data_IF_359344996194
#
_entry.id   IF_359344996194
#
_cell.length_a   1.000
_cell.length_b   1.000
_cell.length_c   1.000
_cell.angle_alpha   90.00
_cell.angle_beta   90.00
_cell.angle_gamma   90.00
#
_symmetry.space_group_name_H-M   'P 1'
#
loop_
_entity.id
_entity.type
_entity.pdbx_description
1 polymer ?
#
# COMPACT_ATOMS: atom_id res chain seq x y z
N UNK A 1 -22.06 -31.35 -38.17
CA UNK A 1 -22.59 -30.49 -37.40
C UNK A 1 -21.30 -30.75 -36.05
N UNK A 2 -19.96 -29.80 -36.67
CA UNK A 2 -18.90 -30.07 -35.67
C UNK A 2 -18.58 -28.06 -35.29
N UNK A 3 -19.73 -27.36 -35.02
CA UNK A 3 -19.30 -26.17 -34.42
C UNK A 3 -19.88 -26.08 -33.46
N UNK A 4 -18.56 -26.01 -31.90
CA UNK A 4 -19.08 -25.14 -31.20
C UNK A 4 -17.73 -25.95 -29.77
N UNK A 5 -16.45 -25.68 -30.32
CA UNK A 5 -15.94 -25.98 -29.16
C UNK A 5 -14.42 -24.63 -29.50
N UNK A 6 -14.88 -23.49 -29.22
CA UNK A 6 -13.81 -22.53 -28.94
C UNK A 6 -14.54 -21.73 -27.84
N UNK A 7 -14.91 -21.88 -26.82
CA UNK A 7 -14.61 -21.04 -26.18
C UNK A 7 -13.76 -20.80 -25.37
N UNK A 8 -12.51 -20.08 -25.73
CA UNK A 8 -11.01 -19.71 -25.39
C UNK A 8 -11.27 -19.42 -23.70
N UNK A 9 -10.88 -20.54 -22.92
CA UNK A 9 -11.03 -20.04 -21.70
C UNK A 9 -9.25 -18.87 -21.38
N UNK A 10 -10.20 -17.72 -21.71
CA UNK A 10 -9.31 -16.37 -21.04
C UNK A 10 -9.79 -16.49 -19.79
N UNK A 11 -7.70 -16.86 -19.42
CA UNK A 11 -7.78 -16.23 -17.92
C UNK A 11 -8.22 -15.20 -17.31
N UNK A 12 -9.19 -14.79 -16.78
CA UNK A 12 -9.06 -13.46 -16.19
C UNK A 12 -8.18 -12.75 -14.98
N UNK A 13 -7.73 -13.93 -14.75
CA UNK A 13 -6.42 -13.63 -13.52
C UNK A 13 -5.43 -12.32 -14.02
N UNK A 14 -5.66 -11.34 -13.01
CA UNK A 14 -4.78 -10.05 -13.22
C UNK A 14 -4.23 -10.03 -11.99
N UNK A 15 -2.92 -9.45 -11.77
CA UNK A 15 -2.09 -9.28 -10.95
C UNK A 15 -2.11 -7.67 -10.45
N UNK A 16 -2.23 -7.48 -8.79
CA UNK A 16 -2.07 -6.42 -8.26
C UNK A 16 -0.18 -6.27 -8.07
N UNK A 17 -0.03 -4.88 -8.37
CA UNK A 17 1.22 -4.76 -8.03
C UNK A 17 2.00 -3.39 -7.77
N UNK A 18 2.47 -3.21 -6.69
CA UNK A 18 3.05 -1.53 -6.25
C UNK A 18 4.80 -2.03 -6.87
N UNK A 19 4.97 -1.06 -7.51
CA UNK A 19 6.56 -0.49 -8.06
C UNK A 19 6.79 0.63 -7.54
N UNK A 20 8.18 0.46 -7.18
CA UNK A 20 8.92 2.21 -6.63
C UNK A 20 10.70 2.04 -7.13
N UNK A 21 10.92 2.75 -7.55
CA UNK A 21 12.59 3.04 -7.49
C UNK A 21 12.76 4.38 -7.05
N UNK A 22 13.85 4.37 -5.81
CA UNK A 22 14.57 5.13 -5.10
C UNK A 22 15.67 6.18 -5.87
N UNK A 23 16.19 7.43 -5.83
CA UNK A 23 17.22 7.97 -6.13
C UNK A 23 17.17 8.80 -4.93
N UNK A 24 18.45 8.44 -4.44
CA UNK A 24 18.59 9.13 -3.21
C UNK A 24 19.71 10.62 -3.61
N UNK A 25 20.02 10.39 -5.01
CA UNK A 25 20.68 11.96 -5.57
C UNK A 25 19.51 13.11 -5.73
N UNK A 26 18.47 12.46 -6.11
CA UNK A 26 17.45 13.67 -6.31
C UNK A 26 16.41 13.92 -5.56
N UNK A 27 16.52 12.73 -3.93
CA UNK A 27 15.52 12.65 -3.10
C UNK A 27 14.24 12.45 -3.76
N UNK A 28 14.06 11.70 -4.50
CA UNK A 28 12.93 11.17 -5.11
C UNK A 28 12.63 9.67 -5.30
N UNK A 29 10.89 9.27 -5.51
CA UNK A 29 10.93 8.06 -5.40
C UNK A 29 10.00 7.81 -7.00
N UNK A 30 10.59 7.34 -7.83
CA UNK A 30 9.18 6.66 -8.75
C UNK A 30 8.61 5.63 -8.77
N UNK A 31 7.23 6.04 -8.62
CA UNK A 31 5.97 4.94 -7.93
C UNK A 31 4.84 4.65 -9.04
N UNK A 32 4.69 3.27 -9.30
CA UNK A 32 3.79 3.00 -10.12
C UNK A 32 3.07 1.59 -9.64
N UNK A 33 1.80 2.24 -9.57
CA UNK A 33 0.87 0.76 -8.34
C UNK A 33 -0.42 0.41 -9.66
N UNK A 34 -0.98 -0.68 -9.39
CA UNK A 34 -2.04 -1.73 -10.15
C UNK A 34 -2.47 -1.55 -8.97
N UNK A 35 -3.87 -1.38 -8.65
CA UNK A 35 -4.50 -1.02 -6.88
C UNK A 35 -3.79 -1.31 -5.93
N UNK A 36 -2.52 -1.11 -5.70
CA UNK A 36 -1.79 -0.76 -4.59
C UNK A 36 -1.47 0.13 -4.65
N UNK A 37 -1.71 1.21 -3.08
CA UNK A 37 -0.79 2.17 -2.77
C UNK A 37 0.54 2.11 -2.70
N UNK A 38 0.98 3.50 -2.49
CA UNK A 38 2.28 3.75 -1.58
C UNK A 38 1.99 4.54 -0.96
N UNK A 39 1.75 4.43 0.48
CA UNK A 39 2.39 5.17 1.69
C UNK A 39 3.96 5.53 2.08
N UNK A 40 3.60 7.40 2.03
CA UNK A 40 4.69 7.78 2.73
C UNK A 40 4.35 8.69 3.93
N UNK A 41 5.03 8.05 4.85
CA UNK A 41 4.72 9.30 6.07
C UNK A 41 6.11 9.89 6.61
N UNK A 42 5.87 11.36 6.27
CA UNK A 42 7.12 12.42 6.48
C UNK A 42 7.01 13.10 7.68
N UNK A 43 6.89 14.05 8.04
CA UNK A 43 6.86 15.40 9.29
C UNK A 43 5.83 16.63 8.74
N UNK A 44 5.26 16.77 9.35
CA UNK A 44 4.28 17.59 9.07
C UNK A 44 4.65 19.07 8.03
N UNK A 45 5.73 19.43 8.79
CA UNK A 45 6.44 20.80 7.97
C UNK A 45 7.74 20.40 7.14
N UNK A 46 7.52 19.39 6.47
CA UNK A 46 8.20 18.49 5.48
C UNK A 46 7.89 19.86 4.29
N UNK A 47 8.69 19.95 2.89
CA UNK A 47 8.19 19.75 2.24
C UNK A 47 7.05 18.60 1.36
N UNK A 48 5.90 19.48 0.87
CA UNK A 48 4.96 18.90 0.85
C UNK A 48 5.30 17.46 -0.60
N UNK A 49 5.58 16.20 -0.57
CA UNK A 49 6.23 15.29 -1.07
C UNK A 49 4.85 14.74 -2.59
N UNK A 50 3.81 15.55 -2.80
CA UNK A 50 3.13 14.95 -3.67
C UNK A 50 2.52 16.50 -4.34
N UNK A 51 3.46 17.11 -4.84
CA UNK A 51 3.37 18.24 -5.49
C UNK A 51 3.68 17.29 -7.23
N UNK A 52 2.70 17.82 -7.89
CA UNK A 52 2.26 17.54 -8.87
C UNK A 52 1.54 15.73 -9.40
N UNK A 53 1.26 15.11 -7.93
CA UNK A 53 0.60 13.67 -7.67
C UNK A 53 -0.67 14.98 -7.94
N UNK A 54 -1.47 13.88 -8.62
CA UNK A 54 -3.05 13.84 -8.82
C UNK A 54 -4.01 13.22 -8.22
N UNK A 55 -3.63 11.97 -7.75
CA UNK A 55 -4.39 11.34 -6.78
C UNK A 55 -3.98 10.56 -5.60
N UNK A 56 -3.83 11.44 -4.58
CA UNK A 56 -3.83 11.27 -3.41
C UNK A 56 -4.59 11.01 -2.17
N UNK A 57 -4.66 10.76 -1.12
CA UNK A 57 -5.61 11.05 0.28
C UNK A 57 -4.17 11.24 1.33
N UNK A 58 -4.27 12.39 2.10
CA UNK A 58 -3.38 12.61 3.03
C UNK A 58 -4.20 12.57 4.33
N UNK A 59 -3.58 12.08 5.29
CA UNK A 59 -4.00 11.68 6.45
C UNK A 59 -3.16 12.28 7.75
N UNK A 60 -3.77 13.04 8.77
CA UNK A 60 -2.18 13.39 9.93
C UNK A 60 -2.57 12.81 11.59
N UNK A 61 -1.82 13.08 11.79
CA UNK A 61 -1.71 12.78 13.13
C UNK A 61 -0.29 13.28 14.13
N UNK A 62 -1.10 14.42 14.84
CA UNK A 62 0.47 15.36 15.79
C UNK A 62 1.45 15.81 14.91
N UNK A 63 2.45 15.62 14.91
CA UNK A 63 3.06 16.31 13.91
C UNK A 63 3.77 15.17 12.50
N UNK A 64 2.85 14.34 12.51
CA UNK A 64 3.46 13.18 11.14
C UNK A 64 2.29 13.55 10.27
N UNK A 65 2.48 13.30 8.79
CA UNK A 65 1.52 13.52 7.41
C UNK A 65 1.59 12.04 6.70
N UNK A 66 1.14 11.54 6.56
CA UNK A 66 1.07 10.24 5.89
C UNK A 66 0.08 10.80 4.25
N UNK A 67 1.23 10.48 3.44
CA UNK A 67 0.29 10.30 2.11
C UNK A 67 0.22 8.84 1.40
N UNK A 68 -0.93 8.65 1.18
CA UNK A 68 -1.87 7.51 0.64
C UNK A 68 -1.37 7.51 -1.21
N UNK A 69 -0.62 7.26 -1.96
CA UNK A 69 -0.43 7.90 -3.37
C UNK A 69 -1.03 6.63 -3.71
N UNK A 70 -1.91 6.87 -4.81
CA UNK A 70 -2.67 5.77 -5.21
C UNK A 70 -2.11 5.03 -6.78
N UNK A 71 -2.24 3.71 -7.02
CA UNK A 71 -1.80 3.61 -8.24
C UNK A 71 -3.64 3.50 -9.16
N UNK A 72 -2.88 2.85 -10.49
CA UNK A 72 -3.83 2.75 -11.20
C UNK A 72 -5.48 1.65 -10.79
N UNK A 73 -6.30 2.17 -11.29
CA UNK A 73 -7.63 1.10 -10.21
C UNK A 73 -7.65 -0.60 -11.02
N UNK A 74 -6.99 -0.69 -12.03
CA UNK A 74 -7.27 -1.88 -13.04
C UNK A 74 -6.19 -2.90 -12.22
N UNK A 75 -5.78 -4.18 -12.19
CA UNK A 75 -4.73 -5.12 -12.21
C UNK A 75 -4.05 -5.32 -13.62
N UNK A 76 -2.74 -5.64 -13.71
CA UNK A 76 -1.78 -6.08 -14.43
C UNK A 76 -2.67 -7.40 -15.13
N UNK A 77 -2.37 -7.26 -16.53
CA UNK A 77 -3.45 -8.40 -16.90
C UNK A 77 -4.84 -8.66 -16.99
N UNK A 78 -5.21 -9.90 -17.23
CA UNK A 78 -6.84 -9.96 -17.30
C UNK A 78 -7.51 -9.65 -18.14
N UNK A 79 -8.96 -8.97 -18.18
CA UNK A 79 -9.74 -8.41 -19.30
C UNK A 79 -9.35 -7.07 -19.52
N UNK A 80 -8.28 -6.11 -18.86
CA UNK A 80 -8.20 -4.86 -19.62
C UNK A 80 -6.91 -5.02 -20.91
N UNK A 81 -7.50 -4.95 -21.54
CA UNK A 81 -6.45 -4.92 -23.17
C UNK A 81 -5.50 -3.70 -23.21
N UNK A 82 -6.40 -2.52 -22.49
CA UNK A 82 -5.27 -1.75 -22.69
C UNK A 82 -4.82 -1.45 -21.08
N UNK A 83 -3.54 -1.60 -20.15
CA UNK A 83 -2.77 -1.05 -19.08
C UNK A 83 -2.38 -0.04 -19.52
N UNK A 84 -2.69 1.68 -19.07
CA UNK A 84 -1.50 2.46 -19.00
C UNK A 84 -1.46 2.85 -17.62
N UNK A 85 -0.34 2.32 -16.98
CA UNK A 85 0.68 2.69 -16.22
C UNK A 85 1.33 4.17 -15.74
N UNK A 86 0.87 5.56 -14.53
CA UNK A 86 1.05 6.56 -14.47
C UNK A 86 2.62 6.40 -13.95
N UNK A 87 3.39 6.51 -14.55
CA UNK A 87 4.79 7.32 -13.31
C UNK A 87 4.38 8.52 -12.51
N UNK A 88 4.79 8.18 -11.43
CA UNK A 88 4.20 9.39 -10.27
C UNK A 88 5.49 9.63 -9.48
N UNK A 89 6.22 11.06 -9.39
CA UNK A 89 6.89 10.97 -8.76
C UNK A 89 7.32 11.62 -7.68
N UNK A 90 7.52 11.09 -6.73
CA UNK A 90 7.48 11.84 -5.31
C UNK A 90 8.50 12.14 -4.75
N UNK A 91 8.73 13.18 -4.14
CA UNK A 91 9.67 13.71 -3.39
C UNK A 91 9.57 13.05 -2.01
N UNK A 92 10.95 13.20 -1.24
CA UNK A 92 11.10 12.96 -0.27
C UNK A 92 12.19 13.68 0.92
N UNK A 93 11.76 13.61 2.16
CA UNK A 93 13.08 13.89 3.37
C UNK A 93 13.39 12.69 3.93
N UNK A 94 14.91 13.25 4.08
CA UNK A 94 15.80 11.77 4.94
C UNK A 94 14.74 11.91 6.15
N UNK A 95 14.82 10.23 6.30
CA UNK A 95 14.18 10.04 7.58
C UNK A 95 12.68 9.68 7.67
N UNK A 96 12.10 10.53 6.13
CA UNK A 96 11.07 9.82 6.01
C UNK A 96 10.87 8.44 5.53
N UNK A 97 9.88 8.18 5.71
CA UNK A 97 9.41 5.82 5.97
C UNK A 97 8.38 5.62 4.66
N UNK A 98 8.30 5.11 3.52
CA UNK A 98 7.84 4.64 3.25
C UNK A 98 7.13 2.77 3.38
N UNK A 99 5.94 2.20 3.00
CA UNK A 99 5.43 1.43 3.22
C UNK A 99 4.70 1.07 2.06
N UNK A 100 4.77 -0.63 1.69
CA UNK A 100 4.29 -1.15 0.48
C UNK A 100 3.66 -2.59 0.97
N UNK A 101 2.21 -2.85 0.40
CA UNK A 101 1.91 -4.39 0.85
C UNK A 101 0.95 -4.99 0.17
N UNK A 102 0.60 -5.92 0.19
CA UNK A 102 -0.85 -6.15 -0.16
C UNK A 102 -1.97 -5.90 0.67
N UNK A 103 -3.23 -6.29 0.34
CA UNK A 103 -4.37 -6.21 0.92
C UNK A 103 -5.19 -6.84 2.42
N UNK A 104 -4.02 -7.92 2.33
CA UNK A 104 -4.50 -8.58 3.59
C UNK A 104 -4.54 -8.23 4.57
N UNK A 105 -3.41 -7.37 5.02
CA UNK A 105 -3.29 -7.21 6.36
C UNK A 105 -4.60 -6.15 6.86
N UNK A 106 -5.16 -5.35 5.82
CA UNK A 106 -6.23 -4.23 5.98
C UNK A 106 -7.69 -4.95 5.44
N UNK A 107 -7.83 -6.06 5.36
CA UNK A 107 -8.69 -6.87 4.36
C UNK A 107 -8.89 -8.19 5.99
N UNK A 108 -8.02 -8.45 6.59
CA UNK A 108 -8.31 -9.40 7.85
C UNK A 108 -9.18 -9.12 8.71
N UNK A 109 -10.04 -10.31 9.03
CA UNK A 109 -11.21 -9.94 9.80
C UNK A 109 -11.23 -10.51 10.98
N UNK A 110 -11.91 -9.71 11.93
CA UNK A 110 -11.42 -10.12 13.73
C UNK A 110 -11.79 -9.31 14.38
N UNK A 111 -11.57 -9.18 15.45
CA UNK A 111 -11.89 -8.33 16.93
C UNK A 111 -13.88 -8.77 17.16
N UNK A 112 -13.90 -7.96 17.98
CA UNK A 112 -15.57 -8.58 18.81
C UNK A 112 -16.66 -8.48 17.95
N UNK A 113 -16.71 -7.69 17.48
CA UNK A 113 -17.53 -7.47 16.30
C UNK A 113 -17.12 -8.34 15.03
N UNK A 114 -16.34 -9.03 14.50
CA UNK A 114 -15.61 -9.68 13.63
C UNK A 114 -15.94 -8.90 11.93
N UNK A 115 -15.17 -8.03 11.94
CA UNK A 115 -15.62 -6.95 10.65
C UNK A 115 -13.98 -7.13 10.02
N UNK A 116 -13.99 -6.30 9.04
CA UNK A 116 -12.38 -6.13 8.82
C UNK A 116 -11.71 -5.10 9.43
N UNK A 117 -10.10 -5.41 9.28
CA UNK A 117 -9.38 -4.37 10.08
C UNK A 117 -9.67 -3.07 9.56
N UNK A 118 -9.38 -3.17 8.49
CA UNK A 118 -9.30 -1.62 7.41
C UNK A 118 -8.22 -0.84 7.16
N UNK A 119 -7.77 -0.39 6.34
CA UNK A 119 -6.80 0.56 5.80
C UNK A 119 -6.66 1.91 6.35
N UNK A 120 -7.85 2.39 7.00
CA UNK A 120 -8.25 3.59 8.16
C UNK A 120 -6.99 3.70 9.42
N UNK A 121 -8.01 1.94 9.81
CA UNK A 121 -6.88 1.47 11.35
C UNK A 121 -5.16 1.27 10.34
N UNK A 122 -4.90 0.71 9.62
CA UNK A 122 -3.46 0.59 9.34
C UNK A 122 -2.78 1.80 9.17
N UNK A 123 -3.42 3.16 8.38
CA UNK A 123 -2.65 4.37 8.69
C UNK A 123 -2.65 5.15 9.66
N UNK A 124 -3.54 4.55 10.64
CA UNK A 124 -2.86 5.52 11.83
C UNK A 124 -1.89 4.66 12.73
N UNK A 125 -2.16 3.69 12.26
CA UNK A 125 -0.57 2.74 13.45
C UNK A 125 0.49 3.23 12.91
N UNK A 126 0.59 3.31 11.11
CA UNK A 126 1.99 3.32 10.44
C UNK A 126 2.59 5.21 10.84
N UNK A 127 1.05 5.67 11.13
CA UNK A 127 1.31 7.45 11.95
C UNK A 127 2.14 7.20 13.61
N UNK A 128 1.37 6.24 14.44
CA UNK A 128 1.58 6.26 15.62
C UNK A 128 2.92 6.03 16.20
N UNK A 129 3.79 5.02 14.91
CA UNK A 129 5.09 4.44 15.37
C UNK A 129 5.97 5.35 14.96
N UNK A 130 6.57 6.21 14.47
CA UNK A 130 7.16 7.22 13.69
C UNK A 130 8.94 7.09 14.28
N UNK A 131 8.58 7.44 15.63
CA UNK A 131 9.64 7.41 16.89
C UNK A 131 10.41 5.80 16.78
N UNK A 132 9.75 5.00 16.24
CA UNK A 132 10.55 3.60 16.31
C UNK A 132 11.07 3.18 15.63
N UNK A 133 11.80 2.66 15.85
CA UNK A 133 13.27 1.70 14.80
C UNK A 133 12.58 0.86 13.64
N UNK A 134 12.76 0.66 12.88
CA UNK A 134 11.88 -0.34 11.38
C UNK A 134 11.67 -1.73 12.39
N UNK A 135 12.83 -2.59 13.22
CA UNK A 135 12.08 -3.63 13.59
C UNK A 135 10.76 -3.89 15.03
N UNK A 136 11.46 -2.39 15.70
CA UNK A 136 10.13 -2.50 16.50
C UNK A 136 8.91 -2.26 15.84
N UNK A 137 9.16 -1.38 14.53
CA UNK A 137 7.78 -1.22 13.66
C UNK A 137 7.40 -2.56 13.40
N UNK A 138 7.98 -3.39 13.02
CA UNK A 138 7.63 -4.77 12.53
C UNK A 138 7.09 -5.66 13.35
N UNK A 139 7.53 -5.46 14.64
CA UNK A 139 7.31 -6.17 15.59
C UNK A 139 5.32 -5.68 16.04
N UNK A 140 5.16 -4.51 16.05
CA UNK A 140 4.03 -3.75 16.07
C UNK A 140 2.98 -3.84 15.41
N UNK A 141 3.57 -3.72 14.43
CA UNK A 141 2.61 -4.33 13.07
C UNK A 141 2.32 -6.25 13.42
N UNK A 142 3.11 -6.88 13.22
CA UNK A 142 2.84 -8.67 13.34
C UNK A 142 1.71 -8.32 15.02
N UNK A 143 1.89 -7.47 15.91
CA UNK A 143 1.04 -8.25 17.01
C UNK A 143 -0.10 -7.32 17.24
N UNK A 144 -0.54 -6.30 16.47
CA UNK A 144 -1.62 -5.67 15.87
C UNK A 144 -2.32 -6.65 15.45
N UNK A 145 -1.84 -7.00 14.33
CA UNK A 145 -2.49 -8.20 13.59
C UNK A 145 -3.02 -9.01 14.46
N UNK A 146 -2.26 -10.14 14.67
CA UNK A 146 -2.24 -11.24 15.50
C UNK A 146 -3.44 -11.32 16.86
N UNK A 147 -3.31 -9.89 17.20
CA UNK A 147 -4.20 -9.61 18.13
C UNK A 147 -5.79 -8.96 17.73
N UNK A 148 -5.86 -8.49 16.22
CA UNK A 148 -6.93 -8.01 15.85
C UNK A 148 -7.44 -9.63 15.28
N UNK A 149 -6.66 -10.54 15.00
CA UNK A 149 -7.14 -11.77 13.89
C UNK A 149 -7.78 -12.71 15.20
N UNK A 150 -7.32 -12.68 16.42
CA UNK A 150 -7.78 -13.74 18.03
C UNK A 150 -7.42 -15.01 16.88
N UNK A 151 -8.38 -16.06 17.28
CA UNK A 151 -8.62 -17.17 16.85
C UNK A 151 -8.91 -17.72 15.95
N UNK A 152 -8.92 -16.83 14.62
CA UNK A 152 -10.00 -16.73 13.02
C UNK A 152 -8.39 -17.13 12.45
N UNK A 153 -8.97 -17.63 11.21
CA UNK A 153 -7.85 -17.73 10.39
C UNK A 153 -7.55 -16.29 9.65
N UNK A 154 -6.20 -16.49 8.87
CA UNK A 154 -5.63 -15.63 8.05
C UNK A 154 -6.51 -15.59 7.12
N UNK A 155 -6.96 -14.61 6.05
CA UNK A 155 -8.14 -14.54 4.94
C UNK A 155 -6.98 -14.08 4.15
N UNK A 156 -6.10 -13.97 3.52
CA UNK A 156 -5.34 -13.58 2.87
C UNK A 156 -3.59 -13.55 2.60
N UNK A 157 -2.82 -13.33 1.87
CA UNK A 157 -1.67 -13.39 2.10
C UNK A 157 -1.33 -11.71 2.82
N UNK A 158 -0.61 -11.61 3.88
CA UNK A 158 0.00 -10.74 4.33
C UNK A 158 1.48 -9.69 4.16
N UNK A 159 1.83 -8.98 3.34
CA UNK A 159 3.17 -8.29 3.09
C UNK A 159 2.88 -6.94 3.44
N UNK A 160 4.20 -6.56 4.34
CA UNK A 160 4.06 -5.03 4.41
C UNK A 160 5.47 -4.77 4.38
N UNK A 161 6.56 -4.05 3.20
CA UNK A 161 7.64 -3.72 3.13
C UNK A 161 7.51 -2.64 3.76
N UNK A 162 8.47 -2.31 4.95
CA UNK A 162 8.92 -0.88 5.38
C UNK A 162 10.72 -0.36 5.26
N UNK A 163 10.26 1.47 4.05
CA UNK A 163 11.90 1.55 4.09
C UNK A 163 12.07 2.88 4.62
N UNK A 164 12.99 2.97 5.31
CA UNK A 164 13.38 3.86 6.25
C UNK A 164 14.42 4.93 5.15
N UNK A 165 14.14 6.34 4.05
CA UNK A 165 14.61 6.98 3.24
C UNK A 165 15.70 7.89 4.35
#
# INVERSE_FOLDING_TARGET
DFMNANESNVSHDGMDICLCSIDDNSNTIHFAGAKRPLYLVTQKDNINPVKGVNNYLEVHLEDMSLYEIKGNNSSIGGDDLIFHVEDQIVEFNKGDVIYLGSDGYADQFGGEADRKFKTKRLKNILLSFQSKSMSEQKEILGQEFQNWMGDKEQTDDVTILGIKL
#
